data_IF_283749833814
#
_entry.id   IF_283749833814
#
_cell.length_a   1.000
_cell.length_b   1.000
_cell.length_c   1.000
_cell.angle_alpha   90.00
_cell.angle_beta   90.00
_cell.angle_gamma   90.00
#
_symmetry.space_group_name_H-M   'P 1'
#
loop_
_entity.id
_entity.type
_entity.pdbx_description
1 polymer ?
#
# COMPACT_ATOMS: atom_id res chain seq x y z
N UNK A 1 -27.02 -1.23 -3.05
CA UNK A 1 -26.18 -1.19 -2.10
C UNK A 1 -25.03 -2.40 -2.41
N UNK A 2 -24.23 -2.91 -3.23
CA UNK A 2 -23.32 -4.17 -3.40
C UNK A 2 -22.04 -3.45 -4.43
N UNK A 3 -20.58 -2.80 -3.46
CA UNK A 3 -19.61 -3.48 -4.58
C UNK A 3 -18.65 -3.83 -2.80
N UNK A 4 -18.21 -4.97 -2.80
CA UNK A 4 -17.79 -5.63 -1.64
C UNK A 4 -15.94 -5.21 -1.39
N UNK A 5 -15.94 -4.79 -0.69
CA UNK A 5 -14.45 -4.33 -0.49
C UNK A 5 -13.35 -5.38 0.47
N UNK A 6 -12.96 -5.67 -0.90
CA UNK A 6 -11.98 -6.54 -1.17
C UNK A 6 -11.20 -5.54 -1.55
N UNK A 7 -9.82 -5.42 -0.80
CA UNK A 7 -8.57 -4.89 -1.65
C UNK A 7 -8.20 -5.86 -2.97
N UNK A 8 -8.61 -5.06 -4.25
CA UNK A 8 -8.06 -5.77 -5.14
C UNK A 8 -6.69 -6.59 -5.30
N UNK A 9 -6.36 -7.53 -5.62
CA UNK A 9 -4.96 -8.45 -5.35
C UNK A 9 -3.95 -7.98 -5.53
N UNK A 10 -4.17 -6.71 -6.32
CA UNK A 10 -2.80 -5.76 -6.62
C UNK A 10 -2.71 -4.98 -5.19
N UNK A 11 -3.96 -4.42 -4.72
CA UNK A 11 -3.53 -3.53 -3.44
C UNK A 11 -3.19 -4.51 -2.29
N UNK A 12 -3.68 -6.11 -2.15
CA UNK A 12 -2.85 -6.67 -1.17
C UNK A 12 -1.38 -6.95 -1.48
N UNK A 13 -1.01 -7.33 -2.92
CA UNK A 13 0.45 -7.13 -2.85
C UNK A 13 1.05 -6.23 -2.40
N UNK A 14 0.69 -4.87 -2.36
CA UNK A 14 1.36 -3.38 -2.07
C UNK A 14 1.22 -3.67 -0.64
N UNK A 15 0.23 -3.96 -0.09
CA UNK A 15 0.05 -4.01 1.72
C UNK A 15 1.39 -4.90 1.69
N UNK A 16 1.46 -6.08 1.16
CA UNK A 16 2.20 -7.19 1.97
C UNK A 16 3.72 -6.85 1.70
N UNK A 17 3.59 -6.00 0.37
CA UNK A 17 5.12 -5.74 0.24
C UNK A 17 5.37 -4.71 0.95
N UNK A 18 4.75 -3.56 1.60
CA UNK A 18 4.89 -2.29 2.80
C UNK A 18 5.30 -2.79 4.18
N UNK A 19 4.39 -4.47 4.11
CA UNK A 19 4.76 -5.13 5.49
C UNK A 19 5.75 -5.40 6.10
N UNK A 20 6.58 -6.07 4.79
CA UNK A 20 7.59 -6.87 4.69
C UNK A 20 8.67 -5.95 4.44
N UNK A 21 8.87 -4.86 3.84
CA UNK A 21 9.34 -3.35 4.19
C UNK A 21 8.55 -2.10 4.24
N UNK A 22 8.88 -2.09 5.60
CA UNK A 22 8.09 -1.24 6.68
C UNK A 22 8.40 0.43 6.26
N UNK A 23 9.21 0.69 4.82
CA UNK A 23 9.24 2.27 4.35
C UNK A 23 9.97 1.99 2.98
N UNK A 24 8.48 1.98 2.24
CA UNK A 24 9.41 2.05 0.88
C UNK A 24 8.78 3.62 -0.01
N UNK A 25 9.36 3.63 -1.22
CA UNK A 25 8.74 4.58 -2.42
C UNK A 25 7.49 4.15 -2.82
N UNK A 26 6.96 5.11 -4.02
CA UNK A 26 6.55 4.92 -4.74
C UNK A 26 7.02 3.77 -5.94
N UNK A 27 8.20 4.62 -6.40
CA UNK A 27 8.90 4.09 -7.60
C UNK A 27 9.57 2.48 -7.04
N UNK A 28 10.11 2.40 -6.09
CA UNK A 28 10.21 0.91 -5.52
C UNK A 28 9.43 0.30 -5.49
N UNK A 29 7.98 0.41 -5.06
CA UNK A 29 6.75 -0.56 -5.24
C UNK A 29 6.37 -0.41 -6.46
N UNK A 30 6.35 0.38 -7.34
CA UNK A 30 6.00 0.29 -8.82
C UNK A 30 7.32 -0.80 -9.40
N UNK A 31 8.64 -0.45 -9.12
CA UNK A 31 9.25 -0.80 -9.99
C UNK A 31 9.61 -2.81 -9.31
N UNK A 32 8.99 -3.02 -8.27
CA UNK A 32 9.12 -4.37 -7.66
C UNK A 32 7.53 -5.02 -7.58
N UNK A 33 6.81 -4.35 -7.95
CA UNK A 33 5.09 -5.27 -7.85
C UNK A 33 4.75 -5.07 -9.57
N UNK A 34 5.28 -4.01 -10.09
CA UNK A 34 4.65 -3.63 -11.64
C UNK A 34 5.55 -3.57 -12.77
N UNK A 35 6.95 -3.62 -12.80
CA UNK A 35 7.58 -3.79 -13.62
C UNK A 35 7.29 -3.34 -14.92
N UNK A 36 6.33 -4.58 -15.03
CA UNK A 36 6.02 -5.27 -16.72
C UNK A 36 4.67 -4.28 -17.16
N UNK A 37 3.99 -3.96 -15.97
CA UNK A 37 2.49 -3.42 -15.96
C UNK A 37 2.41 -1.67 -16.31
N UNK A 38 1.34 -1.71 -17.54
CA UNK A 38 1.41 -0.65 -17.86
C UNK A 38 0.44 0.29 -17.18
N UNK A 39 0.79 -0.27 -15.75
CA UNK A 39 -0.42 0.26 -14.81
C UNK A 39 0.18 1.18 -13.66
N UNK A 40 -0.06 2.21 -13.15
CA UNK A 40 0.58 3.54 -12.04
C UNK A 40 0.01 2.91 -10.63
N UNK A 41 0.90 2.27 -9.90
CA UNK A 41 0.55 2.28 -8.32
C UNK A 41 0.13 3.12 -7.81
N UNK A 42 0.33 4.38 -8.22
CA UNK A 42 -0.16 5.71 -7.95
C UNK A 42 -1.94 5.32 -7.48
N UNK A 43 -2.56 4.69 -7.97
CA UNK A 43 -3.89 4.50 -7.78
C UNK A 43 -4.62 4.12 -6.62
N UNK A 44 -3.57 2.59 -6.53
CA UNK A 44 -3.87 1.53 -5.55
C UNK A 44 -3.23 2.44 -4.06
N UNK A 45 -2.19 2.93 -3.99
CA UNK A 45 -1.52 3.83 -2.96
C UNK A 45 -2.58 4.71 -2.80
N UNK A 46 -3.66 5.16 -3.46
CA UNK A 46 -4.09 6.65 -2.77
C UNK A 46 -5.51 5.63 -2.30
N UNK A 47 -6.27 4.42 -3.13
CA UNK A 47 -7.12 3.64 -2.70
C UNK A 47 -7.01 3.06 -1.08
N UNK A 48 -5.57 2.68 -0.91
CA UNK A 48 -5.15 2.19 0.20
C UNK A 48 -5.04 3.37 1.13
N UNK A 49 -4.55 4.89 0.60
CA UNK A 49 -4.70 5.28 2.01
C UNK A 49 -6.10 6.25 2.04
N UNK A 50 -6.97 6.41 1.29
CA UNK A 50 -8.41 6.41 1.52
C UNK A 50 -8.87 5.56 2.39
N UNK A 51 -8.21 4.21 2.38
CA UNK A 51 -9.47 3.40 3.41
C UNK A 51 -8.60 3.31 4.51
N UNK A 52 -7.36 4.49 4.90
CA UNK A 52 -6.38 4.38 6.09
C UNK A 52 -5.51 3.38 6.31
N UNK A 53 -5.40 2.36 5.29
CA UNK A 53 -4.30 1.33 5.65
C UNK A 53 -2.81 1.68 5.07
N UNK A 54 -2.65 2.45 4.24
CA UNK A 54 -1.34 2.95 3.92
C UNK A 54 -0.92 4.32 4.47
N UNK A 55 0.02 5.07 4.70
CA UNK A 55 0.50 6.50 5.14
C UNK A 55 1.64 6.74 4.33
N UNK A 56 1.35 8.13 3.39
CA UNK A 56 2.42 8.62 2.90
C UNK A 56 2.91 9.56 3.93
N UNK A 57 4.36 9.39 4.37
CA UNK A 57 5.13 10.57 5.28
C UNK A 57 5.86 11.07 4.61
N UNK A 58 6.06 12.05 4.53
CA UNK A 58 7.11 13.48 3.80
C UNK A 58 8.22 13.08 4.93
N UNK A 59 9.14 12.43 3.79
CA UNK A 59 10.27 12.79 4.28
C UNK A 59 10.92 14.18 4.78
N UNK A 60 11.22 14.99 5.88
CA UNK A 60 11.47 15.90 6.21
C UNK A 60 13.06 16.85 5.05
N UNK A 61 13.37 16.30 4.67
CA UNK A 61 14.70 16.79 3.78
C UNK A 61 14.43 16.20 2.35
N UNK A 62 14.01 15.68 1.65
CA UNK A 62 14.44 14.85 0.18
C UNK A 62 12.68 14.53 -0.70
N UNK A 63 12.53 14.77 -1.99
CA UNK A 63 11.89 14.96 -2.71
C UNK A 63 10.90 13.50 -2.60
N UNK A 64 11.08 11.98 -1.90
CA UNK A 64 10.19 11.69 -2.25
C UNK A 64 9.55 10.98 -0.94
N UNK A 65 7.77 11.00 -1.32
CA UNK A 65 6.85 10.33 -0.40
C UNK A 65 7.18 9.21 0.25
N UNK A 66 7.56 8.77 1.00
CA UNK A 66 7.29 7.20 1.55
C UNK A 66 6.43 6.51 2.06
N UNK A 67 5.79 5.62 1.73
CA UNK A 67 4.34 4.85 1.36
C UNK A 67 4.92 3.88 2.92
N UNK A 68 4.12 3.63 3.97
CA UNK A 68 4.05 2.86 5.08
C UNK A 68 3.08 2.30 5.59
N UNK A 69 2.63 1.48 6.24
CA UNK A 69 1.33 0.34 6.71
C UNK A 69 1.32 1.35 8.14
N UNK A 70 0.19 1.58 8.57
CA UNK A 70 -0.93 2.56 9.31
C UNK A 70 -1.25 1.29 10.59
N UNK A 71 -1.09 1.70 11.73
CA UNK A 71 -0.70 0.81 12.80
C UNK A 71 -2.32 0.31 12.73
N UNK A 72 -3.24 1.10 11.96
CA UNK A 72 -4.73 0.18 12.11
C UNK A 72 -4.58 -0.78 10.60
N UNK A 73 -3.56 -1.00 9.81
CA UNK A 73 -3.31 -2.01 8.52
C UNK A 73 -2.61 -3.43 9.61
N UNK A 74 -1.91 -3.15 10.47
CA UNK A 74 -0.85 -3.91 11.06
C UNK A 74 -1.82 -4.80 11.90
N UNK A 75 -2.65 -3.94 13.19
CA UNK A 75 -3.91 -4.39 13.37
C UNK A 75 -4.82 -5.56 12.67
N UNK A 76 -4.66 -4.92 11.55
CA UNK A 76 -6.19 -5.97 10.52
C UNK A 76 -5.59 -7.14 10.25
N UNK A 77 -4.39 -7.18 9.86
CA UNK A 77 -3.86 -8.41 9.10
C UNK A 77 -3.48 -9.45 10.32
N UNK A 78 -2.74 -8.72 11.47
CA UNK A 78 -2.37 -9.67 13.17
C UNK A 78 -4.22 -10.27 13.40
N UNK A 79 -4.92 -9.70 13.37
CA UNK A 79 -6.23 -9.98 13.68
C UNK A 79 -6.87 -11.11 12.49
N UNK A 80 -5.79 -11.37 11.78
CA UNK A 80 -7.14 -11.99 10.53
C UNK A 80 -7.65 -11.39 9.39
N UNK A 81 -8.17 -10.17 10.07
CA UNK A 81 -9.25 -9.43 9.32
C UNK A 81 -8.82 -8.96 7.42
N UNK A 82 -7.68 -8.66 7.33
CA UNK A 82 -6.83 -8.61 6.06
C UNK A 82 -6.68 -9.47 5.75
N UNK A 83 -6.69 -10.78 4.76
CA UNK A 83 -5.86 -11.84 4.18
C UNK A 83 -5.11 -11.25 3.01
N UNK A 84 -3.52 -10.83 3.38
CA UNK A 84 -2.32 -10.91 2.56
C UNK A 84 -2.02 -11.95 2.34
#
# INVERSE_FOLDING_TARGET
>A
MKLGTYAKEREKRVIEYLHNNCCQTRDDIQSALFKQAPIDVTHELADLQKMGLVEASRPCNKEKHVFRLTKKARKWIKKGKLKI
#
